data_IF_945769381034
#
_entry.id   IF_945769381034
#
_cell.length_a   1.000
_cell.length_b   1.000
_cell.length_c   1.000
_cell.angle_alpha   90.00
_cell.angle_beta   90.00
_cell.angle_gamma   90.00
#
_symmetry.space_group_name_H-M   'P 1'
#
loop_
_entity.id
_entity.type
_entity.pdbx_description
1 polymer ?
#
# COMPACT_ATOMS: atom_id res chain seq x y z
N UNK A 1 4.37 -2.15 -16.99
CA UNK A 1 5.17 -0.94 -16.56
C UNK A 1 3.73 0.05 -16.57
N UNK A 2 2.50 0.28 -17.33
CA UNK A 2 1.33 0.85 -17.49
C UNK A 2 0.61 0.78 -16.12
N UNK A 3 0.64 -0.44 -16.15
CA UNK A 3 -0.58 -0.72 -14.72
C UNK A 3 0.29 -0.14 -13.76
N UNK A 4 1.14 0.06 -13.29
CA UNK A 4 1.29 0.37 -11.53
C UNK A 4 1.08 1.78 -11.84
N UNK A 5 1.44 2.38 -12.85
CA UNK A 5 1.54 4.11 -13.02
C UNK A 5 0.00 4.44 -12.70
N UNK A 6 -0.88 3.33 -13.51
CA UNK A 6 -2.30 3.93 -13.52
C UNK A 6 -2.78 3.63 -12.38
N UNK A 7 -2.26 2.35 -11.27
CA UNK A 7 -3.09 2.03 -10.11
C UNK A 7 -2.19 3.34 -9.00
N UNK A 8 -0.77 3.71 -8.89
CA UNK A 8 -0.47 4.39 -8.17
C UNK A 8 -1.20 6.00 -8.32
N UNK A 9 -1.54 6.29 -9.85
CA UNK A 9 -2.13 7.54 -9.70
C UNK A 9 -3.92 7.42 -8.91
N UNK A 10 -4.41 6.02 -9.06
CA UNK A 10 -5.77 6.18 -8.56
C UNK A 10 -5.00 5.74 -7.11
N UNK A 11 -4.16 5.26 -6.56
CA UNK A 11 -4.19 5.05 -5.27
C UNK A 11 -2.53 5.15 -4.71
N UNK A 12 -2.17 6.72 -4.39
CA UNK A 12 -1.07 7.30 -3.83
C UNK A 12 -0.71 6.94 -2.98
N UNK A 13 -1.26 6.32 -1.79
CA UNK A 13 -0.82 6.26 -0.40
C UNK A 13 -0.90 4.10 -0.23
N UNK A 14 -0.74 3.60 -1.58
CA UNK A 14 -0.34 2.41 -1.52
C UNK A 14 1.09 1.82 -1.18
N UNK A 15 1.73 1.95 -0.70
CA UNK A 15 2.86 0.89 -0.44
C UNK A 15 3.11 -0.14 -1.31
N UNK A 16 4.36 -0.82 -1.42
CA UNK A 16 4.78 -2.07 -2.07
C UNK A 16 3.89 -3.10 -1.81
N UNK A 17 3.70 -3.51 -0.58
CA UNK A 17 2.88 -4.76 -0.26
C UNK A 17 0.78 -4.89 -0.67
N UNK A 18 0.68 -3.15 -0.60
CA UNK A 18 -0.73 -3.11 -1.38
C UNK A 18 -0.68 -2.99 -2.89
N UNK A 19 0.43 -2.30 -3.27
CA UNK A 19 0.95 -2.58 -5.16
C UNK A 19 1.11 -3.72 -5.43
N UNK A 20 2.04 -4.67 -4.85
CA UNK A 20 2.03 -6.23 -5.09
C UNK A 20 0.58 -6.95 -4.61
N UNK A 21 -0.71 -6.32 -4.22
CA UNK A 21 -1.57 -6.84 -3.53
C UNK A 21 -2.65 -6.60 -4.86
N UNK A 22 -2.79 -5.23 -5.30
CA UNK A 22 -3.30 -4.97 -6.43
C UNK A 22 -3.15 -5.80 -8.00
N UNK A 23 -1.47 -5.46 -8.38
CA UNK A 23 -1.71 -6.19 -9.29
C UNK A 23 -1.29 -7.52 -9.36
N UNK A 24 -1.17 -8.40 -8.41
CA UNK A 24 -1.53 -9.93 -8.79
C UNK A 24 -2.35 -10.55 -7.91
N UNK A 25 -3.27 -10.36 -7.22
CA UNK A 25 -4.40 -10.54 -7.50
C UNK A 25 -5.76 -10.48 -8.03
N UNK A 26 -5.90 -12.20 -7.98
CA UNK A 26 -7.13 -12.30 -9.36
C UNK A 26 -8.43 -11.82 -8.94
N UNK A 27 -8.82 -11.28 -7.86
CA UNK A 27 -9.90 -10.21 -7.66
C UNK A 27 -9.30 -9.19 -7.46
N UNK A 28 -7.87 -8.16 -7.71
CA UNK A 28 -7.33 -7.37 -6.98
C UNK A 28 -7.86 -5.85 -8.18
N UNK A 29 -8.87 -5.28 -8.44
CA UNK A 29 -9.04 -4.21 -8.00
C UNK A 29 -10.03 -3.57 -7.16
N UNK A 30 -11.04 -4.75 -6.21
CA UNK A 30 -12.01 -4.26 -5.08
C UNK A 30 -11.86 -4.52 -4.06
N UNK A 31 -10.56 -5.34 -3.04
CA UNK A 31 -10.32 -5.22 -1.93
C UNK A 31 -9.14 -4.52 -1.64
N UNK A 32 -9.74 -3.16 -0.75
CA UNK A 32 -9.24 -2.26 0.20
C UNK A 32 -8.98 -3.22 1.21
N UNK A 33 -8.16 -3.84 1.83
CA UNK A 33 -7.71 -4.26 3.00
C UNK A 33 -6.79 -5.23 2.94
N UNK A 34 -5.83 -5.70 4.23
CA UNK A 34 -4.63 -5.61 4.80
C UNK A 34 -4.67 -7.36 4.84
N UNK A 35 -4.91 -8.30 4.12
CA UNK A 35 -5.80 -9.72 4.12
C UNK A 35 -4.12 -10.44 3.38
N UNK A 36 -2.89 -10.49 4.37
CA UNK A 36 -1.96 -11.05 3.71
C UNK A 36 -2.35 -12.54 3.13
N UNK A 37 -2.27 -12.98 1.69
CA UNK A 37 -1.96 -14.03 0.79
C UNK A 37 -1.13 -14.44 1.32
N UNK A 38 -0.80 -15.99 2.06
CA UNK A 38 -0.01 -16.20 2.87
C UNK A 38 0.63 -17.40 1.45
N UNK A 39 1.20 -16.94 0.71
CA UNK A 39 2.08 -17.50 -0.59
C UNK A 39 2.85 -16.70 -1.57
N UNK A 40 2.47 -15.22 -1.21
CA UNK A 40 3.04 -14.40 -1.99
C UNK A 40 4.81 -14.13 -1.61
N UNK A 41 5.67 -14.19 -3.22
CA UNK A 41 7.22 -14.74 -2.75
C UNK A 41 7.51 -13.11 -2.13
N UNK A 42 9.38 -13.53 -1.74
CA UNK A 42 9.49 -12.21 -1.79
C UNK A 42 10.36 -11.34 -2.64
N UNK A 43 10.56 -11.94 -3.83
CA UNK A 43 10.73 -11.79 -4.90
C UNK A 43 9.90 -10.65 -5.54
N UNK A 44 8.68 -10.63 -6.16
CA UNK A 44 7.68 -10.14 -6.67
C UNK A 44 7.72 -8.89 -5.58
N UNK A 45 7.71 -8.42 -4.29
CA UNK A 45 7.85 -7.53 -4.23
C UNK A 45 8.75 -6.28 -4.24
N UNK A 46 10.09 -7.65 -4.15
CA UNK A 46 11.41 -6.47 -4.76
C UNK A 46 11.50 -6.08 -5.99
N UNK A 47 10.84 -6.71 -6.76
CA UNK A 47 10.87 -6.25 -8.33
C UNK A 47 9.73 -5.29 -8.35
N UNK A 48 8.08 -5.00 -7.50
CA UNK A 48 7.32 -4.25 -7.70
C UNK A 48 8.38 -2.75 -6.73
N UNK A 49 9.00 -2.80 -5.89
CA UNK A 49 9.77 -2.26 -4.84
C UNK A 49 10.89 -1.55 -6.21
N UNK A 50 11.33 -2.14 -6.90
CA UNK A 50 12.17 -1.40 -7.97
C UNK A 50 12.04 -1.03 -8.90
N UNK A 51 10.72 -1.36 -9.54
CA UNK A 51 9.94 -0.65 -10.65
C UNK A 51 9.48 0.42 -10.02
N UNK A 52 9.14 0.57 -8.48
CA UNK A 52 8.28 2.48 -8.61
C UNK A 52 9.41 3.09 -8.32
N UNK A 53 11.14 2.47 -7.78
CA UNK A 53 12.34 3.36 -7.25
C UNK A 53 12.44 3.61 -8.63
N UNK A 54 12.39 2.28 -9.89
CA UNK A 54 12.84 3.46 -11.12
C UNK A 54 12.18 4.51 -11.78
N UNK A 55 10.66 4.65 -11.19
CA UNK A 55 10.24 5.34 -11.94
C UNK A 55 9.76 6.72 -11.27
N UNK A 56 10.52 6.55 -10.33
CA UNK A 56 10.10 7.67 -8.79
C UNK A 56 8.72 8.06 -8.08
N UNK A 57 8.09 6.77 -8.14
CA UNK A 57 6.83 6.69 -7.32
C UNK A 57 6.96 6.13 -6.15
N UNK A 58 7.15 7.22 -5.26
CA UNK A 58 6.94 7.31 -3.82
C UNK A 58 5.78 7.37 -3.11
N UNK A 59 4.72 6.41 -2.23
CA UNK A 59 4.19 6.35 -1.44
C UNK A 59 3.70 7.53 -0.68
N UNK A 60 2.63 8.33 -0.87
CA UNK A 60 2.23 9.17 0.09
C UNK A 60 1.66 8.76 1.61
N UNK A 61 2.56 8.71 2.61
CA UNK A 61 1.80 7.87 3.87
C UNK A 61 0.96 8.83 4.38
N UNK A 62 -0.33 8.73 4.65
CA UNK A 62 -1.27 9.27 5.32
C UNK A 62 -0.76 9.94 7.02
N UNK A 63 -0.74 10.90 6.96
CA UNK A 63 -0.30 11.41 8.62
C UNK A 63 -0.84 10.79 9.51
N UNK A 64 -0.62 10.57 10.39
CA UNK A 64 -1.39 9.19 11.51
C UNK A 64 -1.97 10.52 12.13
N UNK A 65 -3.25 9.80 12.51
CA UNK A 65 -4.64 11.07 12.86
C UNK A 65 -4.19 10.84 14.02
N UNK A 66 -3.97 11.82 14.75
CA UNK A 66 -3.29 13.26 15.52
C UNK A 66 -4.78 13.62 16.65
N UNK A 67 -5.62 13.64 15.88
CA UNK A 67 -7.31 14.42 16.57
C UNK A 67 -7.61 13.16 17.51
N UNK A 68 -7.29 11.87 17.13
CA UNK A 68 -8.47 11.27 17.83
C UNK A 68 -7.09 10.21 18.89
N UNK A 69 -7.40 10.61 20.19
CA UNK A 69 -7.07 9.57 21.26
C UNK A 69 -6.79 8.18 21.19
N UNK A 70 -5.27 7.63 20.89
CA UNK A 70 -5.43 6.08 20.77
C UNK A 70 -6.00 5.66 21.95
N UNK A 71 -6.71 4.17 21.77
CA UNK A 71 -6.95 3.37 23.18
C UNK A 71 -6.10 3.30 24.05
N UNK A 72 -6.53 4.00 25.29
CA UNK A 72 -5.97 4.23 26.14
C UNK A 72 -5.33 5.48 26.65
N UNK A 73 -5.71 6.36 26.10
CA UNK A 73 -5.34 7.27 26.66
C UNK A 73 -6.19 8.06 27.31
N UNK A 74 -5.90 8.52 28.41
CA UNK A 74 -6.59 9.64 29.64
C UNK A 74 -6.91 11.13 29.21
N UNK A 75 -8.02 11.36 28.86
CA UNK A 75 -8.25 12.55 28.80
C UNK A 75 -8.16 13.22 29.71
N UNK A 76 -7.56 14.35 30.13
CA UNK A 76 -7.49 14.98 31.24
C UNK A 76 -8.09 16.34 30.96
N UNK A 77 -9.02 16.60 31.84
CA UNK A 77 -9.63 18.06 32.67
C UNK A 77 -8.50 18.98 32.14
#
# INVERSE_FOLDING_TARGET
MRQIYEQFLKTPFFGVRQMTWHLRSPRGRAAVGPRKPAGWTLREREADKRLMRLMGLMPIYQKPNASRPAKGRKTYP
#
